data_IF_457119051557
#
_entry.id   IF_457119051557
#
_cell.length_a   1.000
_cell.length_b   1.000
_cell.length_c   1.000
_cell.angle_alpha   90.00
_cell.angle_beta   90.00
_cell.angle_gamma   90.00
#
_symmetry.space_group_name_H-M   'P 1'
#
loop_
_entity.id
_entity.type
_entity.pdbx_description
1 polymer ?
#
# COMPACT_ATOMS: atom_id res chain seq x y z
N UNK A 1 -48.78 -9.71 77.60
CA UNK A 1 -48.34 -8.60 76.79
C UNK A 1 -47.60 -9.37 75.34
N UNK A 2 -46.63 -10.35 75.31
CA UNK A 2 -45.77 -11.05 74.97
C UNK A 2 -46.43 -10.94 73.20
N UNK A 3 -47.50 -11.95 72.66
CA UNK A 3 -48.34 -11.84 72.28
C UNK A 3 -48.53 -11.12 71.17
N UNK A 4 -48.27 -9.38 71.89
CA UNK A 4 -49.11 -8.47 70.84
C UNK A 4 -47.73 -8.07 69.90
N UNK A 5 -46.67 -8.46 70.92
CA UNK A 5 -45.40 -7.68 70.16
C UNK A 5 -44.58 -8.49 69.37
N UNK A 6 -45.00 -9.71 69.29
CA UNK A 6 -44.89 -10.31 68.24
C UNK A 6 -45.17 -10.08 66.52
N UNK A 7 -46.15 -9.43 66.45
CA UNK A 7 -46.51 -9.23 64.99
C UNK A 7 -45.81 -7.77 64.72
N UNK A 8 -45.61 -7.15 65.98
CA UNK A 8 -44.68 -5.59 65.28
C UNK A 8 -43.46 -6.12 64.67
N UNK A 9 -42.93 -7.22 65.95
CA UNK A 9 -41.57 -7.06 65.16
C UNK A 9 -41.56 -8.54 63.76
N UNK A 10 -42.31 -8.99 63.15
CA UNK A 10 -42.47 -9.71 61.83
C UNK A 10 -42.74 -8.45 61.45
N UNK A 11 -43.34 -7.44 61.20
CA UNK A 11 -43.63 -6.56 60.15
C UNK A 11 -42.21 -5.14 60.03
N UNK A 12 -41.50 -5.12 61.13
CA UNK A 12 -39.99 -4.80 61.37
C UNK A 12 -39.10 -5.78 60.69
N UNK A 13 -39.24 -7.16 60.48
CA UNK A 13 -38.29 -7.77 59.77
C UNK A 13 -38.61 -7.81 58.14
N UNK A 14 -40.23 -7.84 57.98
CA UNK A 14 -40.40 -7.94 56.79
C UNK A 14 -40.07 -6.16 56.23
N UNK A 15 -39.84 -5.56 56.86
CA UNK A 15 -39.32 -3.91 56.20
C UNK A 15 -37.87 -3.92 55.84
N UNK A 16 -37.78 -4.54 56.49
CA UNK A 16 -35.73 -4.23 56.78
C UNK A 16 -34.99 -5.64 55.80
N UNK A 17 -36.31 -6.77 55.37
CA UNK A 17 -35.69 -7.39 54.37
C UNK A 17 -36.31 -7.23 52.57
N UNK A 18 -37.34 -6.13 52.90
CA UNK A 18 -37.66 -5.79 51.59
C UNK A 18 -36.96 -4.16 51.38
N UNK A 19 -36.56 -3.27 52.34
CA UNK A 19 -35.25 -2.41 52.11
C UNK A 19 -34.12 -3.38 51.49
N UNK A 20 -33.66 -4.00 52.24
CA UNK A 20 -32.21 -4.64 51.79
C UNK A 20 -32.74 -5.38 50.53
N UNK A 21 -33.56 -6.12 50.28
CA UNK A 21 -33.72 -6.76 48.88
C UNK A 21 -33.67 -5.54 47.51
N UNK A 22 -34.60 -4.27 47.84
CA UNK A 22 -34.67 -2.92 46.66
C UNK A 22 -33.11 -2.60 47.00
N UNK A 23 -32.47 -2.47 47.96
CA UNK A 23 -31.26 -1.78 47.74
C UNK A 23 -29.93 -2.96 46.84
N UNK A 24 -29.82 -3.91 46.97
CA UNK A 24 -29.12 -5.47 46.18
C UNK A 24 -29.24 -5.00 44.72
N UNK A 25 -31.22 -5.07 44.74
CA UNK A 25 -31.58 -5.00 43.32
C UNK A 25 -31.20 -3.68 42.26
N UNK A 26 -31.18 -2.75 43.16
CA UNK A 26 -30.46 -1.43 42.60
C UNK A 26 -29.41 -1.48 41.81
N UNK A 27 -28.51 -1.85 42.82
CA UNK A 27 -27.01 -1.79 42.43
C UNK A 27 -26.46 -2.91 41.13
N UNK A 28 -27.23 -4.06 41.10
CA UNK A 28 -26.94 -5.26 40.07
C UNK A 28 -27.84 -4.39 38.89
N UNK A 29 -28.67 -3.93 39.27
CA UNK A 29 -29.34 -3.07 37.21
C UNK A 29 -28.04 -1.89 36.89
N UNK A 30 -27.89 -0.99 38.13
CA UNK A 30 -26.78 -0.07 37.70
C UNK A 30 -25.15 -0.43 37.58
N UNK A 31 -25.05 -1.15 37.81
CA UNK A 31 -23.65 -2.06 37.19
C UNK A 31 -23.95 -2.98 36.02
N UNK A 32 -25.50 -3.79 36.04
CA UNK A 32 -25.69 -4.32 34.38
C UNK A 32 -25.93 -3.16 33.57
N UNK A 33 -26.37 -1.78 33.43
CA UNK A 33 -26.23 -0.85 32.53
C UNK A 33 -25.20 -0.38 32.30
N UNK A 34 -24.29 -0.63 33.20
CA UNK A 34 -22.97 0.55 32.96
C UNK A 34 -21.96 -0.60 32.29
N UNK A 35 -21.91 -1.96 32.77
CA UNK A 35 -21.65 -3.25 31.46
C UNK A 35 -22.00 -3.09 29.80
N UNK A 36 -23.14 -3.03 30.18
CA UNK A 36 -23.57 -2.50 28.71
C UNK A 36 -23.22 -1.54 28.20
N UNK A 37 -22.83 -0.22 28.55
CA UNK A 37 -22.37 0.91 28.13
C UNK A 37 -20.98 0.75 27.65
N UNK A 38 -20.15 -0.06 28.45
CA UNK A 38 -18.73 -0.18 28.45
C UNK A 38 -19.12 -1.44 27.25
N UNK A 39 -19.59 -2.23 27.18
CA UNK A 39 -19.49 -3.32 25.63
C UNK A 39 -19.79 -3.14 24.98
N UNK A 40 -20.67 -1.90 24.65
CA UNK A 40 -21.14 -1.57 23.40
C UNK A 40 -19.95 -0.28 22.80
N UNK A 41 -19.26 0.26 24.02
CA UNK A 41 -18.41 1.17 23.17
C UNK A 41 -16.94 0.23 23.00
N UNK A 42 -16.74 -0.73 23.88
CA UNK A 42 -15.79 -1.76 23.41
C UNK A 42 -16.09 -1.97 21.50
N UNK A 43 -17.60 -2.48 21.32
CA UNK A 43 -17.86 -2.83 20.01
C UNK A 43 -17.65 -1.52 18.98
N UNK A 44 -17.69 -0.51 19.15
CA UNK A 44 -17.97 0.61 18.21
C UNK A 44 -16.35 0.88 17.85
N UNK A 45 -15.02 0.96 19.37
CA UNK A 45 -14.10 0.98 19.22
C UNK A 45 -13.35 0.07 18.36
N UNK A 46 -13.39 -1.33 18.54
CA UNK A 46 -13.08 -2.89 18.20
C UNK A 46 -13.50 -2.51 16.24
N UNK A 47 -14.59 -1.98 15.84
CA UNK A 47 -15.41 -1.77 14.54
C UNK A 47 -14.25 -0.52 14.07
N UNK A 48 -14.13 0.33 14.61
CA UNK A 48 -13.48 1.42 14.16
C UNK A 48 -11.98 1.61 13.77
N UNK A 49 -11.42 0.28 15.11
CA UNK A 49 -9.75 -0.10 14.43
C UNK A 49 -9.62 -1.13 13.55
N UNK A 50 -11.15 -1.87 12.99
CA UNK A 50 -11.11 -2.46 12.04
C UNK A 50 -11.18 -1.96 10.70
N UNK A 51 -11.84 -0.66 10.47
CA UNK A 51 -12.17 -0.30 9.73
C UNK A 51 -11.19 0.31 9.08
N UNK A 52 -10.48 0.95 10.14
CA UNK A 52 -8.99 1.91 9.98
C UNK A 52 -7.70 0.60 9.43
N UNK A 53 -7.86 -0.33 10.25
CA UNK A 53 -6.80 -1.15 9.60
C UNK A 53 -7.41 -1.81 8.10
N UNK A 54 -8.20 -2.01 7.61
CA UNK A 54 -8.59 -2.17 6.11
C UNK A 54 -8.59 -1.56 5.74
N UNK A 55 -8.60 -0.06 5.71
CA UNK A 55 -8.42 1.67 4.76
C UNK A 55 -6.69 1.59 5.09
N UNK A 56 -5.57 1.13 5.60
CA UNK A 56 -4.66 0.88 5.68
C UNK A 56 -3.95 0.17 4.82
N UNK A 57 -4.67 -1.49 4.76
CA UNK A 57 -4.44 -2.39 4.25
C UNK A 57 -4.62 -1.95 2.51
N UNK A 58 -5.40 -1.39 2.25
CA UNK A 58 -5.48 -0.90 0.46
C UNK A 58 -4.88 0.02 0.20
N UNK A 59 -4.15 1.39 1.37
CA UNK A 59 -3.55 2.08 0.71
C UNK A 59 -1.84 1.39 0.67
N UNK A 60 -1.95 0.74 1.70
CA UNK A 60 -0.18 0.13 1.30
C UNK A 60 -0.58 -0.91 0.07
N UNK A 61 -1.56 -1.54 -0.17
CA UNK A 61 -1.46 -2.11 -1.33
C UNK A 61 -1.64 -1.13 -2.76
N UNK A 62 -2.17 -0.46 -2.54
CA UNK A 62 -2.07 1.13 -3.77
C UNK A 62 -0.63 1.33 -3.82
N UNK A 63 -0.12 1.98 -2.66
CA UNK A 63 1.06 2.48 -2.70
C UNK A 63 2.41 1.34 -3.60
N UNK A 64 2.55 0.08 -3.11
CA UNK A 64 3.15 -0.74 -3.71
C UNK A 64 2.97 -1.24 -5.00
N UNK A 65 1.69 -0.89 -5.54
CA UNK A 65 1.18 -1.06 -7.18
C UNK A 65 2.41 -0.10 -7.52
N UNK A 66 2.01 1.43 -6.94
CA UNK A 66 2.79 2.61 -7.73
C UNK A 66 4.01 2.42 -7.88
N UNK A 67 4.73 1.77 -6.60
CA UNK A 67 6.05 1.82 -6.56
C UNK A 67 6.77 0.95 -7.47
N UNK A 68 5.76 -0.62 -7.62
CA UNK A 68 6.42 -1.56 -8.47
C UNK A 68 6.40 -0.82 -10.00
N UNK A 69 5.23 -0.53 -10.46
CA UNK A 69 4.87 0.37 -11.62
C UNK A 69 6.37 1.00 -12.02
N UNK A 70 6.36 2.08 -10.86
CA UNK A 70 7.68 3.33 -11.34
C UNK A 70 8.89 2.59 -10.89
N UNK A 71 9.36 1.60 -10.31
CA UNK A 71 10.08 1.16 -10.64
C UNK A 71 10.95 0.16 -11.58
N UNK A 72 9.67 -0.31 -12.25
CA UNK A 72 9.94 -0.92 -13.55
C UNK A 72 9.70 -0.20 -14.49
N UNK A 73 9.20 1.32 -14.68
CA UNK A 73 9.74 2.11 -15.60
C UNK A 73 11.32 2.58 -15.78
N UNK A 74 11.61 2.55 -14.16
CA UNK A 74 12.82 3.02 -14.33
C UNK A 74 13.66 2.03 -14.65
N UNK A 75 13.63 1.11 -14.96
CA UNK A 75 14.35 -0.47 -15.52
C UNK A 75 14.48 -0.26 -16.91
N UNK A 76 12.79 -0.02 -17.18
CA UNK A 76 13.10 -0.01 -19.00
C UNK A 76 13.91 1.43 -19.25
N UNK A 77 13.71 2.47 -18.46
CA UNK A 77 14.05 3.32 -19.01
C UNK A 77 15.83 3.35 -18.80
N UNK A 78 16.41 2.70 -17.79
CA UNK A 78 18.01 2.40 -17.72
C UNK A 78 18.20 1.93 -18.56
N UNK A 79 17.59 0.89 -19.00
CA UNK A 79 17.95 -0.28 -20.09
C UNK A 79 17.64 -0.16 -21.37
N UNK A 80 16.90 0.87 -21.73
CA UNK A 80 16.79 1.81 -22.84
C UNK A 80 17.99 2.94 -23.07
N UNK A 81 18.40 3.40 -21.98
CA UNK A 81 19.47 3.81 -22.29
C UNK A 81 20.82 3.59 -22.45
N UNK A 82 20.95 2.53 -21.90
CA UNK A 82 22.20 1.54 -21.84
C UNK A 82 22.09 0.95 -23.29
N UNK A 83 21.13 0.67 -24.16
CA UNK A 83 21.18 0.48 -25.25
C UNK A 83 21.34 1.44 -26.67
N UNK A 84 20.81 2.77 -26.25
CA UNK A 84 21.03 3.91 -27.07
C UNK A 84 22.84 4.33 -26.99
N UNK A 85 23.12 4.10 -25.66
CA UNK A 85 24.88 3.97 -25.67
C UNK A 85 25.48 3.58 -25.71
N UNK A 86 24.99 2.19 -26.31
CA UNK A 86 25.83 1.07 -26.80
C UNK A 86 25.81 1.35 -28.17
N UNK A 87 24.92 1.67 -28.91
CA UNK A 87 24.41 1.81 -29.94
C UNK A 87 25.38 3.30 -30.54
N UNK A 88 25.39 4.56 -29.92
CA UNK A 88 26.01 5.48 -30.09
C UNK A 88 27.54 5.24 -29.76
N UNK A 89 28.28 4.93 -29.55
CA UNK A 89 29.73 3.98 -29.41
C UNK A 89 29.99 3.31 -30.68
N UNK A 90 29.32 2.33 -30.86
CA UNK A 90 28.80 1.37 -31.99
C UNK A 90 29.17 2.65 -33.18
N UNK A 91 28.35 3.64 -33.41
CA UNK A 91 28.19 4.23 -34.43
C UNK A 91 29.22 5.36 -34.67
N UNK A 92 30.16 5.35 -33.56
CA UNK A 92 30.93 6.51 -33.34
C UNK A 92 32.17 5.51 -33.27
N UNK A 93 32.27 4.46 -33.55
CA UNK A 93 33.52 3.78 -34.02
C UNK A 93 33.74 3.20 -35.10
N UNK A 94 32.56 3.34 -36.26
CA UNK A 94 32.14 3.03 -37.28
C UNK A 94 32.30 4.21 -38.16
N UNK A 95 32.11 5.34 -37.64
CA UNK A 95 32.29 6.50 -38.69
C UNK A 95 33.67 6.35 -38.96
N UNK A 96 34.80 6.81 -37.99
CA UNK A 96 36.10 6.91 -38.54
C UNK A 96 36.78 5.36 -39.13
N UNK A 97 36.30 4.34 -39.13
CA UNK A 97 36.56 3.25 -40.05
C UNK A 97 36.19 3.52 -41.25
N UNK A 98 34.90 3.33 -41.32
CA UNK A 98 33.93 3.85 -42.90
C UNK A 98 35.18 5.14 -43.70
N UNK A 99 35.00 6.53 -43.00
CA UNK A 99 35.77 7.32 -43.18
C UNK A 99 37.99 7.24 -43.67
N UNK A 100 38.31 6.06 -42.85
CA UNK A 100 39.92 5.53 -43.14
C UNK A 100 39.89 4.88 -44.36
N UNK A 101 38.65 3.79 -44.63
CA UNK A 101 38.30 3.12 -45.92
C UNK A 101 38.29 3.71 -46.77
N UNK A 102 37.41 4.49 -46.97
CA UNK A 102 37.18 5.58 -48.30
C UNK A 102 38.23 6.53 -48.71
N UNK A 103 39.42 6.78 -47.27
CA UNK A 103 40.58 7.22 -47.91
C UNK A 103 41.47 6.40 -48.54
N UNK A 104 41.53 5.20 -48.27
CA UNK A 104 42.38 4.02 -48.50
C UNK A 104 42.41 3.94 -50.19
N UNK A 105 40.83 3.95 -50.33
CA UNK A 105 41.10 3.01 -51.85
C UNK A 105 40.94 4.42 -52.64
N UNK A 106 42.05 5.84 -53.16
CA UNK A 106 42.15 6.25 -54.40
C UNK A 106 41.73 7.55 -54.14
N UNK A 107 41.21 8.55 -53.59
CA UNK A 107 40.43 9.87 -54.34
C UNK A 107 38.87 9.53 -55.16
N UNK A 108 37.82 8.74 -54.41
CA UNK A 108 36.52 8.99 -54.84
C UNK A 108 35.75 10.14 -53.84
N UNK A 109 35.33 11.11 -55.19
CA UNK A 109 34.79 12.16 -54.63
C UNK A 109 33.38 12.13 -53.79
N UNK A 110 32.73 11.13 -53.47
CA UNK A 110 31.84 10.18 -52.38
C UNK A 110 31.80 9.66 -51.57
N UNK A 111 30.74 9.08 -50.95
CA UNK A 111 30.45 8.52 -49.67
C UNK A 111 30.60 6.72 -49.95
N UNK A 112 32.29 6.09 -49.57
CA UNK A 112 32.78 4.94 -49.74
C UNK A 112 31.51 3.74 -49.45
N UNK A 113 31.75 2.66 -50.06
CA UNK A 113 30.83 1.42 -49.88
C UNK A 113 30.60 1.19 -48.72
N UNK A 114 31.51 1.09 -47.49
CA UNK A 114 31.11 1.60 -45.85
C UNK A 114 30.25 2.70 -45.54
N UNK A 115 30.14 3.65 -45.66
CA UNK A 115 29.73 5.08 -45.60
C UNK A 115 28.17 4.90 -45.62
N UNK A 116 28.11 4.01 -47.36
CA UNK A 116 26.69 4.22 -47.75
C UNK A 116 25.94 3.39 -47.12
N UNK A 117 26.56 2.13 -46.92
CA UNK A 117 25.88 1.13 -45.51
C UNK A 117 25.75 1.36 -44.43
N UNK A 118 26.47 2.36 -43.80
CA UNK A 118 25.91 2.89 -42.68
C UNK A 118 24.87 4.21 -42.58
N UNK A 119 24.74 4.66 -43.81
CA UNK A 119 23.86 5.27 -44.43
C UNK A 119 22.05 4.79 -44.20
N UNK A 120 22.23 4.17 -45.03
CA UNK A 120 21.53 2.62 -45.30
C UNK A 120 20.82 2.30 -44.30
N UNK A 121 21.66 1.87 -43.04
CA UNK A 121 21.26 1.18 -41.91
C UNK A 121 20.63 2.47 -40.97
N UNK A 122 21.24 3.80 -40.82
CA UNK A 122 20.43 4.55 -40.32
C UNK A 122 19.10 4.76 -40.87
N UNK A 123 18.80 5.08 -42.01
CA UNK A 123 17.39 4.82 -42.66
C UNK A 123 16.78 4.22 -42.54
N UNK A 124 17.11 2.76 -41.86
CA UNK A 124 16.23 1.31 -41.79
C UNK A 124 16.06 0.41 -43.08
N UNK A 125 17.29 1.32 -44.09
CA UNK A 125 16.93 0.06 -45.26
C UNK A 125 18.19 -1.47 -44.87
N UNK A 126 17.70 -2.25 -45.10
CA UNK A 126 18.76 -4.00 -45.28
C UNK A 126 19.81 -3.44 -45.83
N UNK A 127 20.78 -3.53 -45.50
CA UNK A 127 22.43 -3.64 -45.70
C UNK A 127 22.98 -4.73 -46.91
N UNK A 128 22.36 -4.28 -47.87
CA UNK A 128 22.88 -5.61 -49.36
C UNK A 128 23.59 -4.72 -49.93
#
# INVERSE_FOLDING_TARGET
MFKRLLPILALLALAAMSYRAGYLNRDTKAVAEAAKVEAEHKEAQLKAEQAYSAQLAAVAAEKQRWFDYAQEQSVNLADANRRLDRQTVLIKQEIPHAIRDNNAGGCHSGLGADGLRLYRQALGYPAD
#
